data_IF_217640521726
#
_entry.id   IF_217640521726
#
_cell.length_a   1.000
_cell.length_b   1.000
_cell.length_c   1.000
_cell.angle_alpha   90.00
_cell.angle_beta   90.00
_cell.angle_gamma   90.00
#
_symmetry.space_group_name_H-M   'P 1'
#
loop_
_entity.id
_entity.type
_entity.pdbx_description
1 polymer ?
#
# COMPACT_ATOMS: atom_id res chain seq x y z
N UNK A 1 6.00 -6.57 -14.75
CA UNK A 1 4.98 -5.54 -15.58
C UNK A 1 6.01 -5.19 -17.11
N UNK A 2 5.21 -4.50 -18.37
CA UNK A 2 6.11 -4.21 -19.08
C UNK A 2 5.54 -4.12 -20.37
N UNK A 3 6.52 -3.67 -21.04
CA UNK A 3 6.26 -4.07 -22.98
C UNK A 3 6.78 -5.35 -23.23
N UNK A 4 5.94 -6.49 -23.26
CA UNK A 4 6.29 -7.81 -24.09
C UNK A 4 6.57 -7.49 -25.32
N UNK A 5 6.23 -7.30 -26.35
CA UNK A 5 5.89 -6.99 -27.81
C UNK A 5 4.80 -7.98 -27.59
N UNK A 6 4.24 -8.44 -27.24
CA UNK A 6 3.10 -9.55 -27.14
C UNK A 6 1.66 -9.21 -27.27
N UNK A 7 1.30 -10.07 -28.31
CA UNK A 7 -0.39 -9.46 -28.33
C UNK A 7 -0.82 -10.80 -27.94
N UNK A 8 -1.92 -11.25 -26.66
CA UNK A 8 -1.95 -12.39 -26.17
C UNK A 8 -3.55 -13.09 -27.04
N UNK A 9 -4.31 -11.77 -27.29
CA UNK A 9 -5.91 -11.78 -27.70
C UNK A 9 -7.02 -12.56 -27.13
N UNK A 10 -7.45 -12.74 -27.24
CA UNK A 10 -9.25 -13.22 -26.88
C UNK A 10 -9.50 -14.33 -26.57
N UNK A 11 -8.84 -15.21 -27.34
CA UNK A 11 -8.67 -16.95 -27.29
C UNK A 11 -8.02 -17.17 -26.22
N UNK A 12 -8.58 -17.78 -24.98
CA UNK A 12 -7.83 -18.53 -24.04
C UNK A 12 -7.95 -20.26 -23.70
N UNK A 13 -8.04 -20.60 -25.06
CA UNK A 13 -7.96 -22.32 -24.99
C UNK A 13 -6.70 -22.64 -24.48
N UNK A 14 -6.78 -23.83 -23.43
CA UNK A 14 -5.12 -24.01 -22.74
C UNK A 14 -4.73 -23.01 -21.66
N UNK A 15 -5.24 -21.75 -21.60
CA UNK A 15 -4.63 -21.33 -20.70
C UNK A 15 -5.49 -19.78 -20.06
N UNK A 16 -6.54 -20.85 -19.75
CA UNK A 16 -7.76 -20.35 -19.17
C UNK A 16 -7.61 -20.11 -17.48
N UNK A 17 -6.50 -20.35 -16.68
CA UNK A 17 -6.15 -20.43 -15.42
C UNK A 17 -5.17 -19.10 -15.52
N UNK A 18 -4.47 -18.65 -16.60
CA UNK A 18 -3.77 -17.53 -16.50
C UNK A 18 -3.94 -16.41 -17.15
N UNK A 19 -4.92 -16.45 -18.56
CA UNK A 19 -5.48 -15.42 -19.36
C UNK A 19 -7.31 -15.87 -19.19
N UNK A 20 -7.95 -14.49 -19.04
CA UNK A 20 -9.45 -14.31 -19.69
C UNK A 20 -9.33 -14.29 -20.66
N UNK A 21 -10.62 -14.09 -21.49
CA UNK A 21 -11.49 -13.68 -22.69
C UNK A 21 -11.19 -12.17 -23.21
N UNK A 22 -10.46 -11.02 -22.51
CA UNK A 22 -10.80 -9.57 -21.99
C UNK A 22 -10.05 -8.95 -23.12
N UNK A 23 -8.58 -9.37 -23.36
CA UNK A 23 -7.69 -8.99 -24.29
C UNK A 23 -8.19 -8.60 -25.55
N UNK A 24 -7.10 -7.96 -26.35
CA UNK A 24 -7.19 -7.66 -27.58
C UNK A 24 -6.45 -8.79 -28.62
N UNK A 25 -7.10 -8.03 -30.01
CA UNK A 25 -6.88 -8.58 -31.34
C UNK A 25 -6.33 -10.23 -31.68
N UNK A 26 -6.23 -10.94 -32.18
CA UNK A 26 -5.01 -12.26 -32.29
C UNK A 26 -4.14 -12.40 -31.78
N UNK A 27 -3.64 -13.39 -31.16
CA UNK A 27 -2.37 -13.67 -30.79
C UNK A 27 -1.43 -13.68 -31.93
N UNK A 28 -0.48 -13.39 -31.36
CA UNK A 28 0.82 -13.44 -32.29
C UNK A 28 1.90 -14.53 -31.51
N UNK A 29 2.71 -14.57 -32.26
CA UNK A 29 3.76 -15.59 -32.14
C UNK A 29 4.53 -14.94 -30.25
N UNK A 30 4.83 -13.99 -30.25
CA UNK A 30 5.35 -13.49 -29.08
C UNK A 30 4.50 -13.43 -27.75
N UNK A 31 3.50 -13.53 -28.42
CA UNK A 31 1.77 -13.74 -27.62
C UNK A 31 2.03 -15.20 -26.90
N UNK A 32 1.97 -15.98 -28.17
CA UNK A 32 2.13 -17.45 -27.44
C UNK A 32 3.18 -17.66 -26.33
N UNK A 33 4.37 -17.22 -26.60
CA UNK A 33 5.56 -17.06 -26.00
C UNK A 33 5.53 -17.10 -24.75
N UNK A 34 4.86 -15.73 -24.77
CA UNK A 34 4.55 -15.06 -23.63
C UNK A 34 3.57 -15.50 -22.96
N UNK A 35 2.52 -15.77 -23.31
CA UNK A 35 1.41 -17.33 -22.60
C UNK A 35 1.51 -18.29 -21.77
N UNK A 36 2.88 -19.28 -22.31
CA UNK A 36 3.68 -20.37 -22.12
C UNK A 36 4.69 -19.47 -20.98
N UNK A 37 5.36 -18.75 -20.39
CA UNK A 37 6.00 -18.17 -20.08
C UNK A 37 5.40 -17.63 -18.83
N UNK A 38 3.94 -17.37 -19.02
CA UNK A 38 2.87 -17.14 -17.62
C UNK A 38 2.59 -18.03 -16.82
N UNK A 39 2.12 -19.36 -18.16
CA UNK A 39 1.71 -20.24 -17.66
C UNK A 39 2.57 -21.72 -16.52
N UNK A 40 3.75 -21.58 -17.24
CA UNK A 40 4.94 -21.66 -16.87
C UNK A 40 5.44 -21.46 -15.31
N UNK A 41 5.28 -20.53 -15.08
CA UNK A 41 5.81 -19.11 -13.86
C UNK A 41 4.21 -19.40 -12.93
N UNK A 42 3.07 -19.87 -13.43
CA UNK A 42 1.38 -19.73 -12.68
C UNK A 42 1.88 -18.09 -12.70
N UNK A 43 1.30 -17.46 -13.72
CA UNK A 43 1.36 -16.02 -13.66
C UNK A 43 0.44 -15.37 -14.27
N UNK A 44 -0.75 -14.76 -13.59
CA UNK A 44 -2.33 -14.03 -14.54
C UNK A 44 -2.23 -12.72 -15.05
N UNK A 45 -2.65 -12.85 -16.72
CA UNK A 45 -2.28 -11.72 -17.05
C UNK A 45 -3.32 -10.68 -17.38
N UNK A 46 -3.20 -9.94 -15.93
CA UNK A 46 -4.11 -9.08 -15.58
C UNK A 46 -5.00 -7.97 -17.09
N UNK A 47 -4.19 -8.12 -17.66
CA UNK A 47 -5.18 -6.62 -18.78
C UNK A 47 -6.00 -8.18 -19.58
N UNK A 48 -5.87 -9.08 -19.16
CA UNK A 48 -7.20 -9.46 -19.47
C UNK A 48 -8.39 -10.31 -19.10
N UNK A 49 -8.25 -9.79 -18.26
CA UNK A 49 -9.53 -10.62 -17.04
C UNK A 49 -10.83 -9.68 -16.99
N UNK A 50 -10.35 -8.76 -16.75
CA UNK A 50 -11.46 -7.40 -16.38
C UNK A 50 -12.49 -6.75 -18.04
N UNK A 51 -13.48 -6.86 -17.53
CA UNK A 51 -14.23 -6.39 -19.18
C UNK A 51 -13.76 -5.07 -19.08
N UNK A 52 -13.45 -3.96 -20.22
CA UNK A 52 -13.43 -3.47 -19.82
C UNK A 52 -13.95 -2.12 -21.93
N UNK A 53 -13.93 -1.39 -22.10
CA UNK A 53 -13.85 -0.75 -23.90
C UNK A 53 -12.51 -0.67 -24.21
N UNK A 54 -12.83 -0.62 -25.48
CA UNK A 54 -11.24 -0.70 -26.12
C UNK A 54 -10.13 0.61 -25.98
N UNK A 55 -10.83 1.59 -25.63
CA UNK A 55 -9.80 2.83 -25.24
C UNK A 55 -9.16 2.79 -23.82
N UNK A 56 -9.57 1.23 -23.01
CA UNK A 56 -8.55 1.33 -21.72
C UNK A 56 -8.09 -0.04 -21.81
N UNK A 57 -7.71 -0.39 -22.63
CA UNK A 57 -6.89 -2.07 -23.19
C UNK A 57 -6.17 -1.73 -23.93
N UNK A 58 -5.64 -0.97 -25.07
CA UNK A 58 -4.99 -0.53 -25.66
C UNK A 58 -3.54 0.39 -25.32
N UNK A 59 -2.83 -0.41 -25.24
CA UNK A 59 -1.04 -0.05 -24.84
C UNK A 59 -0.27 0.67 -25.47
N UNK A 60 -0.54 1.11 -26.40
CA UNK A 60 0.20 0.94 -27.57
C UNK A 60 -0.25 2.05 -29.13
N UNK A 61 -0.20 3.42 -29.34
CA UNK A 61 -1.07 3.77 -30.99
C UNK A 61 0.41 4.06 -31.66
N UNK A 62 0.05 4.00 -33.23
CA UNK A 62 1.20 3.98 -33.87
C UNK A 62 1.36 5.52 -33.82
N UNK A 63 2.53 5.90 -34.66
CA UNK A 63 2.72 7.40 -35.12
C UNK A 63 1.48 8.11 -35.87
N UNK A 64 0.97 6.72 -36.89
CA UNK A 64 -0.44 7.69 -37.56
C UNK A 64 -1.58 7.42 -37.10
N UNK A 65 -1.78 6.99 -35.91
CA UNK A 65 -3.13 6.68 -35.15
C UNK A 65 -3.65 5.55 -35.79
N UNK A 66 -3.60 4.84 -36.76
CA UNK A 66 -4.45 3.96 -37.17
C UNK A 66 -4.61 2.60 -36.41
N UNK A 67 -3.45 2.31 -35.96
CA UNK A 67 -3.16 0.97 -35.40
C UNK A 67 -3.12 0.95 -34.11
N UNK A 68 -3.56 0.31 -33.06
CA UNK A 68 -3.44 -0.15 -32.04
C UNK A 68 -3.55 -1.44 -31.29
N UNK A 69 -2.26 -1.47 -30.09
CA UNK A 69 -2.12 -2.94 -29.86
C UNK A 69 -2.13 -2.87 -28.31
N UNK A 70 -2.22 -4.20 -27.60
CA UNK A 70 -1.97 -4.21 -26.56
C UNK A 70 -0.49 -5.42 -26.06
N UNK A 71 0.19 -4.46 -25.71
CA UNK A 71 1.82 -5.31 -25.58
C UNK A 71 1.93 -4.92 -24.10
N UNK A 72 1.64 -4.28 -23.35
CA UNK A 72 2.39 -3.57 -22.23
C UNK A 72 1.23 -4.49 -21.06
N UNK A 73 2.40 -5.15 -20.34
CA UNK A 73 0.94 -6.29 -19.46
C UNK A 73 1.60 -6.26 -17.54
N UNK A 74 0.69 -6.58 -17.22
CA UNK A 74 0.60 -6.48 -15.97
C UNK A 74 0.88 -7.98 -15.43
N UNK A 75 1.32 -8.97 -14.66
CA UNK A 75 1.28 -9.98 -14.62
C UNK A 75 1.24 -10.33 -12.83
N UNK A 76 0.59 -10.76 -12.42
CA UNK A 76 0.37 -11.25 -10.91
C UNK A 76 0.56 -12.83 -10.48
N UNK A 77 1.22 -13.12 -9.96
CA UNK A 77 1.26 -14.84 -9.30
C UNK A 77 -0.16 -15.55 -9.09
N UNK A 78 -0.60 -16.38 -9.30
CA UNK A 78 -1.68 -17.00 -9.22
C UNK A 78 -2.39 -17.53 -8.20
N UNK A 79 -1.98 -17.40 -7.03
CA UNK A 79 -1.92 -17.54 -5.57
C UNK A 79 -2.52 -15.90 -5.15
N UNK A 80 -1.98 -14.87 -5.55
CA UNK A 80 -2.32 -13.63 -5.37
C UNK A 80 -3.15 -13.05 -6.63
N UNK A 81 -3.51 -13.59 -7.20
CA UNK A 81 -5.06 -13.08 -8.28
C UNK A 81 -5.79 -12.36 -7.81
N UNK A 82 -6.57 -12.94 -6.60
CA UNK A 82 -7.29 -12.22 -5.68
C UNK A 82 -7.33 -11.04 -5.16
N UNK A 83 -5.95 -10.42 -5.05
CA UNK A 83 -5.49 -9.29 -4.78
C UNK A 83 -5.35 -8.05 -5.58
N UNK A 84 -5.63 -8.12 -7.22
CA UNK A 84 -5.28 -7.76 -8.27
C UNK A 84 -7.20 -7.09 -8.77
N UNK A 85 -7.92 -5.97 -8.12
CA UNK A 85 -9.12 -5.97 -8.57
C UNK A 85 -9.18 -5.10 -9.47
N UNK A 86 -8.06 -4.70 -10.35
CA UNK A 86 -8.37 -3.81 -11.66
C UNK A 86 -6.91 -4.06 -12.80
N UNK A 87 -7.38 -3.96 -14.27
CA UNK A 87 -6.24 -3.86 -15.08
C UNK A 87 -6.94 -2.93 -16.07
N UNK A 88 -6.23 -1.36 -16.27
CA UNK A 88 -6.89 -0.79 -16.78
C UNK A 88 -5.97 0.37 -17.97
N UNK A 89 -5.91 0.64 -18.57
CA UNK A 89 -5.25 2.16 -19.30
C UNK A 89 -5.19 3.51 -19.33
N UNK A 90 -4.45 3.64 -18.57
CA UNK A 90 -4.58 5.57 -18.28
C UNK A 90 -4.58 6.52 -19.35
N UNK A 91 -5.24 6.45 -20.52
CA UNK A 91 -5.20 7.52 -21.32
C UNK A 91 -5.24 9.16 -21.19
N UNK A 92 -5.49 9.31 -19.66
CA UNK A 92 -5.69 11.12 -19.74
C UNK A 92 -4.13 11.37 -19.03
N UNK A 93 -3.18 10.23 -19.16
CA UNK A 93 -1.79 10.71 -18.81
C UNK A 93 -1.01 11.27 -20.15
N UNK A 94 -0.46 12.39 -20.17
CA UNK A 94 0.31 13.09 -21.17
C UNK A 94 1.51 13.02 -21.06
N UNK A 95 2.04 12.06 -21.54
CA UNK A 95 3.85 11.59 -21.55
C UNK A 95 4.58 11.69 -23.09
N UNK A 96 3.85 12.26 -24.08
CA UNK A 96 4.34 12.45 -24.87
C UNK A 96 5.03 11.27 -25.73
N UNK A 97 4.57 9.44 -25.42
CA UNK A 97 4.86 8.61 -26.03
C UNK A 97 3.90 8.03 -26.86
N UNK A 98 4.12 7.27 -27.71
CA UNK A 98 2.87 6.45 -28.16
C UNK A 98 2.36 4.87 -26.93
N UNK A 99 3.05 5.05 -26.63
CA UNK A 99 2.85 4.01 -25.14
C UNK A 99 1.56 4.92 -24.28
N UNK A 100 0.54 4.15 -23.89
CA UNK A 100 -0.44 4.42 -22.81
C UNK A 100 0.45 3.91 -21.67
N UNK A 101 -0.32 4.65 -20.16
CA UNK A 101 0.31 4.03 -19.18
C UNK A 101 -0.73 2.61 -18.50
N UNK A 102 -0.35 1.79 -18.18
CA UNK A 102 -0.84 0.79 -17.43
C UNK A 102 -1.02 0.97 -16.27
N UNK A 103 -2.20 0.66 -15.68
CA UNK A 103 -2.42 1.17 -14.13
C UNK A 103 -3.01 -0.63 -13.50
N UNK A 104 -2.71 -0.86 -12.64
CA UNK A 104 -3.17 -2.11 -12.03
C UNK A 104 -4.15 -1.40 -10.25
N UNK A 105 -5.32 -2.27 -10.04
CA UNK A 105 -5.69 -1.21 -8.85
C UNK A 105 -5.30 -2.59 -7.99
N UNK A 106 -4.67 -2.52 -6.58
CA UNK A 106 -4.91 -3.84 -6.00
C UNK A 106 -5.03 -3.79 -4.14
N UNK A 107 -5.49 -4.64 -3.80
CA UNK A 107 -6.03 -4.69 -2.40
C UNK A 107 -5.35 -5.68 -1.85
N UNK A 108 -4.50 -5.58 -0.95
CA UNK A 108 -3.49 -6.43 -0.23
C UNK A 108 -4.06 -6.58 1.54
N UNK A 109 -3.89 -7.60 2.24
CA UNK A 109 -4.46 -8.27 2.62
C UNK A 109 -2.99 -8.62 3.82
N UNK A 110 -2.51 -7.46 4.17
CA UNK A 110 -2.02 -7.65 5.30
C UNK A 110 -1.86 -8.82 6.82
N UNK A 111 -1.10 -9.46 6.54
CA UNK A 111 -1.62 -9.92 8.59
C UNK A 111 -0.52 -9.22 9.23
N UNK A 112 -0.89 -8.57 10.08
CA UNK A 112 -0.38 -7.96 10.96
C UNK A 112 1.03 -9.61 11.97
N UNK A 113 2.05 -8.76 11.61
CA UNK A 113 3.52 -8.86 11.95
C UNK A 113 3.35 -8.79 13.51
N UNK A 114 3.17 -9.59 14.38
CA UNK A 114 3.38 -9.53 15.48
C UNK A 114 4.69 -9.23 16.35
N UNK A 115 5.69 -8.05 15.76
CA UNK A 115 6.93 -8.10 16.14
C UNK A 115 6.58 -8.24 18.20
N UNK A 116 6.79 -9.32 18.80
CA UNK A 116 6.84 -9.61 19.87
C UNK A 116 7.80 -8.71 20.75
N UNK A 117 7.86 -7.27 20.53
CA UNK A 117 8.44 -6.21 21.51
C UNK A 117 8.43 -6.64 22.38
N UNK A 118 9.08 -7.44 23.42
CA UNK A 118 8.78 -7.60 25.21
C UNK A 118 8.94 -6.44 25.50
N UNK A 119 8.14 -5.46 25.60
CA UNK A 119 7.40 -4.41 26.33
C UNK A 119 8.01 -5.06 27.89
N UNK A 120 9.21 -5.22 28.36
CA UNK A 120 8.96 -5.81 29.52
C UNK A 120 8.32 -4.91 30.55
N UNK A 121 7.46 -4.35 30.91
CA UNK A 121 6.25 -3.65 32.12
C UNK A 121 7.52 -3.70 33.14
N UNK A 122 8.47 -2.67 32.96
CA UNK A 122 9.62 -2.02 33.89
C UNK A 122 8.96 -2.30 35.39
N UNK A 123 8.67 -3.15 36.17
CA UNK A 123 8.46 -3.61 37.56
C UNK A 123 9.48 -2.67 38.11
N UNK A 124 8.91 -1.29 38.53
CA UNK A 124 9.48 -0.52 39.37
C UNK A 124 9.41 -1.24 40.82
N UNK A 125 10.35 -1.18 41.82
CA UNK A 125 10.61 -1.91 42.86
C UNK A 125 10.10 -1.16 43.69
N UNK A 126 8.44 -1.07 44.22
CA UNK A 126 8.18 -0.98 45.36
C UNK A 126 8.28 -0.78 46.69
N UNK A 127 8.98 -1.75 47.14
CA UNK A 127 9.64 -1.87 48.52
C UNK A 127 9.92 -0.90 48.71
N UNK A 128 10.57 0.12 48.90
CA UNK A 128 11.04 1.30 49.42
C UNK A 128 9.94 2.68 49.50
N UNK A 129 8.95 1.81 49.03
CA UNK A 129 7.63 3.05 49.68
C UNK A 129 7.12 2.72 50.58
N UNK A 130 7.62 1.19 51.33
CA UNK A 130 7.08 0.50 52.83
C UNK A 130 7.79 1.16 54.06
N UNK A 131 8.59 1.85 53.69
CA UNK A 131 9.18 2.80 54.40
C UNK A 131 8.59 4.51 54.34
N UNK A 132 8.44 5.03 55.71
CA UNK A 132 7.36 5.56 55.63
C UNK A 132 8.21 7.20 55.25
N UNK A 133 9.13 7.26 55.81
CA UNK A 133 10.15 8.52 55.26
C UNK A 133 10.35 8.87 53.68
N UNK A 134 10.70 7.39 52.90
CA UNK A 134 10.79 7.90 51.47
C UNK A 134 9.65 8.03 51.42
N UNK A 135 8.48 7.38 51.33
CA UNK A 135 6.78 7.59 51.39
C UNK A 135 6.64 8.94 51.35
N UNK A 136 6.97 9.82 52.16
CA UNK A 136 6.86 11.00 52.44
C UNK A 136 7.30 11.76 51.64
N UNK A 137 8.56 11.93 51.70
CA UNK A 137 9.93 12.33 50.94
C UNK A 137 9.27 11.69 49.30
N UNK A 138 8.59 10.94 48.76
CA UNK A 138 8.31 10.79 47.39
C UNK A 138 7.21 11.38 47.35
N UNK A 139 5.96 11.33 48.01
CA UNK A 139 5.12 12.17 47.94
C UNK A 139 5.14 13.40 47.49
N UNK A 140 5.94 14.39 48.58
CA UNK A 140 6.62 15.67 48.34
C UNK A 140 7.57 16.04 47.41
N UNK A 141 8.08 15.24 46.70
CA UNK A 141 8.51 15.43 45.51
C UNK A 141 7.82 15.23 44.07
N UNK A 142 6.76 14.23 44.48
CA UNK A 142 5.63 14.18 43.59
C UNK A 142 4.62 15.47 43.64
N UNK A 143 4.20 15.72 44.49
CA UNK A 143 3.15 17.13 44.56
C UNK A 143 3.95 18.32 43.81
N UNK A 144 5.44 18.27 44.33
CA UNK A 144 5.77 19.66 44.02
C UNK A 144 6.53 19.52 42.45
N UNK A 145 6.45 18.48 41.81
CA UNK A 145 6.71 18.50 40.50
C UNK A 145 5.42 18.56 39.75
N UNK A 146 4.52 18.36 39.81
CA UNK A 146 3.26 18.42 39.72
C UNK A 146 2.08 19.71 40.10
N UNK A 147 3.00 20.50 40.51
CA UNK A 147 2.17 21.76 41.41
C UNK A 147 2.45 22.94 40.06
N UNK A 148 2.69 22.48 39.40
CA UNK A 148 2.56 23.57 37.72
C UNK A 148 1.35 23.51 37.09
N UNK A 149 0.61 22.03 37.09
CA UNK A 149 -0.84 21.57 36.80
C UNK A 149 -1.19 22.30 37.59
N UNK A 150 -1.69 22.05 38.84
CA UNK A 150 -2.54 22.71 39.74
C UNK A 150 -3.00 24.21 39.26
N UNK A 151 -1.27 24.86 39.50
CA UNK A 151 -1.58 26.58 39.09
C UNK A 151 -2.51 26.85 37.88
N UNK A 152 -1.94 25.90 36.95
CA UNK A 152 -2.76 26.00 35.43
C UNK A 152 -4.03 25.99 35.44
N UNK A 153 -4.81 24.93 36.62
CA UNK A 153 -5.61 24.51 36.55
C UNK A 153 -6.92 25.60 37.22
N UNK A 154 -6.05 26.35 38.43
CA UNK A 154 -6.57 27.49 38.83
C UNK A 154 -6.62 29.12 38.62
N UNK A 155 -5.47 29.52 37.74
CA UNK A 155 -4.52 30.58 37.04
C UNK A 155 -5.78 31.21 35.76
N UNK A 156 -6.45 31.93 36.36
CA UNK A 156 -7.00 33.26 35.04
C UNK A 156 -6.22 34.52 34.95
N UNK A 157 -5.89 34.14 33.37
CA UNK A 157 -5.34 35.36 33.14
C UNK A 157 -3.82 34.91 31.75
N UNK A 158 -3.05 33.23 31.91
CA UNK A 158 -2.34 32.86 31.81
C UNK A 158 -2.45 32.37 29.75
N UNK A 159 -0.99 32.85 28.85
CA UNK A 159 -1.21 32.74 27.58
C UNK A 159 -1.36 31.12 27.36
N UNK A 160 -2.26 30.49 26.52
CA UNK A 160 -1.95 29.33 26.02
C UNK A 160 -0.67 28.60 25.62
N UNK A 161 0.05 29.56 25.47
CA UNK A 161 1.89 28.95 25.01
C UNK A 161 2.48 29.04 26.33
N UNK A 162 2.65 30.04 27.08
CA UNK A 162 2.87 29.40 28.60
C UNK A 162 2.33 28.56 29.43
N UNK A 163 1.22 28.47 29.20
CA UNK A 163 0.61 27.26 29.95
C UNK A 163 1.11 25.74 29.28
N UNK A 164 1.01 25.86 27.94
CA UNK A 164 1.61 24.52 27.08
C UNK A 164 3.57 24.31 27.57
N UNK A 165 4.21 25.16 27.99
CA UNK A 165 5.50 25.45 28.15
C UNK A 165 5.41 24.46 29.68
N UNK A 166 5.01 25.08 30.68
CA UNK A 166 4.78 24.42 31.82
C UNK A 166 4.38 23.15 32.07
N UNK A 167 3.33 22.48 31.26
CA UNK A 167 2.96 21.74 30.94
C UNK A 167 4.39 20.33 30.34
N UNK A 168 5.05 21.25 29.34
CA UNK A 168 6.26 20.00 28.97
C UNK A 168 7.30 19.91 30.14
N UNK A 169 7.15 20.68 30.94
CA UNK A 169 8.32 20.95 31.64
C UNK A 169 8.05 20.21 32.67
N UNK A 170 7.12 19.97 32.98
CA UNK A 170 6.28 19.03 34.65
C UNK A 170 6.54 17.62 33.40
N UNK A 171 6.54 17.06 32.44
CA UNK A 171 6.02 15.93 32.22
C UNK A 171 7.71 15.37 32.07
N UNK A 172 8.67 16.33 31.23
CA UNK A 172 9.39 15.91 30.79
C UNK A 172 10.92 15.45 32.05
#
# INVERSE_FOLDING_TARGET
MGDFNAKVGTDNTGYEDIMGRRGLSERNENGERFANLCAFNKLVIGGTIFPHKRIHKTTWTSPDHTTQNQIDHICINKTFRRTIEDVRIKRGADIASDHHLPVAKMKLKLKKHWTMGRTISQKFNTAFLQDTNKLNKFKIVLSNKFQAFHDLLNGEGTTVESNWKGIKEAIT
#
